data_IF_643574601105
#
_entry.id   IF_643574601105
#
_cell.length_a   1.000
_cell.length_b   1.000
_cell.length_c   1.000
_cell.angle_alpha   90.00
_cell.angle_beta   90.00
_cell.angle_gamma   90.00
#
_symmetry.space_group_name_H-M   'P 1'
#
loop_
_entity.id
_entity.type
_entity.pdbx_description
1 polymer ?
#
# COMPACT_ATOMS: atom_id res chain seq x y z
N UNK A 1 -50.07 32.11 -29.61
CA UNK A 1 -49.10 30.53 -29.71
C UNK A 1 -48.85 29.72 -28.27
N UNK A 2 -48.93 28.55 -28.12
CA UNK A 2 -48.82 28.14 -26.79
C UNK A 2 -47.13 27.70 -26.92
N UNK A 3 -46.49 28.54 -25.94
CA UNK A 3 -45.09 27.91 -26.35
C UNK A 3 -44.68 26.65 -25.28
N UNK A 4 -44.13 25.47 -25.59
CA UNK A 4 -44.53 24.64 -24.84
C UNK A 4 -42.94 24.68 -24.12
N UNK A 5 -42.78 24.74 -22.92
CA UNK A 5 -41.53 24.69 -22.46
C UNK A 5 -41.02 23.35 -21.81
N UNK A 6 -40.16 23.21 -22.31
CA UNK A 6 -39.17 21.38 -22.58
C UNK A 6 -38.49 21.91 -21.03
N UNK A 7 -38.79 21.32 -20.30
CA UNK A 7 -37.69 21.28 -19.02
C UNK A 7 -36.75 20.00 -19.09
N UNK A 8 -35.41 20.43 -19.68
CA UNK A 8 -34.62 19.35 -19.64
C UNK A 8 -33.74 19.05 -18.49
N UNK A 9 -34.68 17.78 -17.80
CA UNK A 9 -33.85 17.41 -16.52
C UNK A 9 -32.45 16.57 -17.21
N UNK A 10 -31.39 17.60 -16.63
CA UNK A 10 -29.88 16.65 -16.62
C UNK A 10 -29.88 15.62 -15.33
N UNK A 11 -29.81 14.97 -15.67
CA UNK A 11 -29.91 13.49 -14.63
C UNK A 11 -27.94 13.55 -14.36
N UNK A 12 -27.67 14.14 -13.56
CA UNK A 12 -26.38 13.35 -12.75
C UNK A 12 -26.36 12.65 -12.28
N UNK A 13 -25.49 11.33 -13.59
CA UNK A 13 -25.07 10.30 -12.71
C UNK A 13 -24.08 10.19 -11.43
N UNK A 14 -24.16 10.45 -10.32
CA UNK A 14 -23.25 10.53 -9.64
C UNK A 14 -22.95 8.87 -9.42
N UNK A 15 -21.47 8.39 -9.93
CA UNK A 15 -21.13 7.01 -9.52
C UNK A 15 -20.29 7.57 -8.40
N UNK A 16 -20.43 6.96 -7.50
CA UNK A 16 -20.18 7.33 -5.61
C UNK A 16 -18.86 5.97 -5.49
N UNK A 17 -17.91 6.23 -5.18
CA UNK A 17 -16.52 5.93 -4.51
C UNK A 17 -17.12 4.49 -3.39
N UNK A 18 -16.65 3.22 -3.81
CA UNK A 18 -16.56 2.69 -2.02
C UNK A 18 -15.77 2.61 -1.24
N UNK A 19 -16.31 3.16 -0.04
CA UNK A 19 -15.32 3.36 1.48
C UNK A 19 -15.50 1.88 2.06
N UNK A 20 -14.82 1.31 2.59
CA UNK A 20 -14.50 0.07 3.69
C UNK A 20 -13.75 0.41 4.69
N UNK A 21 -13.81 0.67 6.25
CA UNK A 21 -13.27 0.64 6.75
C UNK A 21 -13.51 -0.79 8.16
N UNK A 22 -12.06 -0.88 8.39
CA UNK A 22 -11.95 -1.68 9.67
C UNK A 22 -11.32 -1.40 10.96
N UNK A 23 -11.51 -1.26 11.74
CA UNK A 23 -10.97 -1.43 13.12
C UNK A 23 -10.88 -2.49 14.21
N UNK A 24 -9.44 -2.69 14.50
CA UNK A 24 -9.52 -3.79 15.92
C UNK A 24 -8.61 -4.17 16.39
N UNK A 25 -8.66 -4.03 17.70
CA UNK A 25 -7.76 -4.23 19.07
C UNK A 25 -7.52 -4.93 19.49
N UNK A 26 -5.76 -5.82 19.43
CA UNK A 26 -5.72 -7.16 19.91
C UNK A 26 -4.07 -6.90 20.46
N UNK A 27 -4.22 -6.83 21.16
CA UNK A 27 -2.64 -6.61 21.67
C UNK A 27 -1.75 -8.10 21.18
N UNK A 28 -2.21 -8.98 21.65
CA UNK A 28 -1.99 -9.92 21.20
C UNK A 28 -1.30 -10.56 19.79
N UNK A 29 -1.43 -10.04 18.77
CA UNK A 29 -0.99 -9.82 17.08
C UNK A 29 0.34 -8.94 17.49
N UNK A 30 1.38 -9.74 16.81
CA UNK A 30 2.66 -9.87 16.52
C UNK A 30 3.04 -9.29 14.97
N UNK A 31 2.55 -10.16 14.59
CA UNK A 31 2.66 -10.12 13.03
C UNK A 31 1.55 -10.19 11.99
N UNK A 32 1.85 -8.63 11.08
CA UNK A 32 0.68 -8.41 10.43
C UNK A 32 1.78 -8.80 8.58
N UNK A 33 0.59 -9.27 7.77
CA UNK A 33 0.80 -9.68 6.77
C UNK A 33 -0.05 -8.94 5.83
N UNK A 34 0.20 -8.09 4.52
CA UNK A 34 -0.42 -7.44 3.57
C UNK A 34 -0.05 -8.20 2.23
N UNK A 35 -1.29 -8.58 1.31
CA UNK A 35 -1.22 -8.77 0.43
C UNK A 35 -1.56 -7.34 -0.65
N UNK A 36 -1.10 -6.97 -1.51
CA UNK A 36 -1.19 -6.08 -2.09
C UNK A 36 -1.52 -6.30 -3.51
N UNK A 37 -1.80 -7.54 -4.32
CA UNK A 37 -1.86 -7.90 -5.73
C UNK A 37 -3.23 -7.22 -6.25
N UNK A 38 -4.18 -6.64 -5.63
CA UNK A 38 -5.17 -6.25 -6.20
C UNK A 38 -4.88 -4.74 -6.01
N UNK A 39 -4.30 -4.03 -5.36
CA UNK A 39 -4.06 -2.73 -5.35
C UNK A 39 -2.87 -1.94 -5.75
N UNK A 40 -3.30 -0.76 -6.21
CA UNK A 40 -2.44 0.28 -6.98
C UNK A 40 -1.58 0.98 -5.75
N UNK A 41 -2.34 1.13 -4.74
CA UNK A 41 -1.42 2.20 -3.32
C UNK A 41 -1.74 1.63 -1.92
N UNK A 42 -0.76 2.00 -1.46
CA UNK A 42 -0.76 1.35 0.05
C UNK A 42 -0.06 2.72 0.50
N UNK A 43 -0.91 3.21 1.74
CA UNK A 43 -0.25 4.16 2.92
C UNK A 43 -0.38 3.47 3.98
N UNK A 44 0.73 3.57 4.48
CA UNK A 44 1.04 2.68 5.86
C UNK A 44 2.04 3.43 6.57
N UNK A 45 1.32 3.05 7.74
CA UNK A 45 1.82 4.34 9.37
C UNK A 45 1.07 3.81 10.63
N UNK A 46 2.05 3.89 11.60
CA UNK A 46 2.34 3.56 12.92
C UNK A 46 1.67 4.14 13.60
N UNK A 47 0.94 4.51 14.73
CA UNK A 47 0.94 5.38 16.00
C UNK A 47 0.84 4.47 17.47
N UNK A 48 0.94 5.34 18.63
CA UNK A 48 0.89 5.07 19.53
C UNK A 48 -0.30 3.90 20.18
N UNK A 49 -1.10 4.18 19.37
CA UNK A 49 -2.47 3.50 19.56
C UNK A 49 -2.58 2.33 19.30
N UNK A 50 -3.10 1.43 20.17
CA UNK A 50 -3.25 -0.15 20.29
C UNK A 50 -4.59 -0.71 19.68
N UNK A 51 -4.82 0.42 18.42
CA UNK A 51 -5.97 0.17 17.97
C UNK A 51 -5.10 -0.15 16.40
N UNK A 52 -5.70 -0.96 15.39
CA UNK A 52 -5.12 -1.16 14.45
C UNK A 52 -6.54 -0.61 13.13
N UNK A 53 -6.05 0.56 12.42
CA UNK A 53 -7.21 0.50 11.30
C UNK A 53 -6.99 0.18 9.88
N UNK A 54 -7.73 -0.65 9.50
CA UNK A 54 -7.67 -0.33 7.79
C UNK A 54 -8.50 0.40 6.57
N UNK A 55 -8.62 1.28 5.94
CA UNK A 55 -9.34 1.75 5.17
C UNK A 55 -8.97 1.25 3.95
N UNK A 56 -10.12 0.74 3.37
CA UNK A 56 -10.32 0.59 1.38
C UNK A 56 -10.85 1.47 0.97
N UNK A 57 -10.73 2.03 -0.29
CA UNK A 57 -10.74 3.09 -1.04
C UNK A 57 -11.15 2.28 -2.45
N UNK A 58 -11.96 1.99 -3.11
CA UNK A 58 -12.68 0.68 -3.71
C UNK A 58 -13.44 1.49 -4.67
N UNK A 59 -12.97 1.89 -6.13
CA UNK A 59 -13.35 2.19 -7.49
C UNK A 59 -13.14 1.26 -8.63
N UNK A 60 -14.16 1.60 -9.38
CA UNK A 60 -14.15 0.91 -10.76
C UNK A 60 -15.23 -0.30 -10.71
N UNK A 61 -15.35 -0.61 -12.15
CA UNK A 61 -16.79 -0.77 -12.57
C UNK A 61 -16.73 -2.41 -11.84
N UNK A 62 -15.90 -2.91 -11.20
CA UNK A 62 -16.33 -4.24 -10.18
C UNK A 62 -16.48 -3.72 -8.70
N UNK A 63 -16.68 -3.00 -8.06
CA UNK A 63 -16.52 -2.05 -6.54
C UNK A 63 -17.46 -2.84 -5.56
N UNK A 64 -18.46 -3.49 -6.57
CA UNK A 64 -19.63 -4.03 -5.27
C UNK A 64 -18.71 -5.77 -5.41
N UNK A 65 -18.24 -6.30 -6.26
CA UNK A 65 -17.43 -7.09 -6.35
C UNK A 65 -16.34 -8.09 -5.25
N UNK A 66 -16.17 -6.53 -5.11
CA UNK A 66 -14.62 -6.83 -4.18
C UNK A 66 -14.96 -6.79 -3.28
N UNK A 67 -13.85 -7.14 -1.90
CA UNK A 67 -14.02 -7.18 -0.27
C UNK A 67 -12.71 -6.75 -0.11
N UNK A 68 -12.80 -6.15 0.99
CA UNK A 68 -11.56 -6.02 2.25
C UNK A 68 -11.27 -7.18 3.27
N UNK A 69 -10.48 -8.35 3.35
CA UNK A 69 -10.52 -9.53 4.09
C UNK A 69 -9.25 -8.59 5.11
N UNK A 70 -9.75 -8.91 6.60
CA UNK A 70 -9.00 -8.70 7.41
C UNK A 70 -9.02 -10.52 8.52
N UNK A 71 -8.04 -11.17 7.90
CA UNK A 71 -8.36 -12.13 9.13
C UNK A 71 -7.36 -12.52 10.24
N UNK A 72 -7.66 -12.78 11.23
CA UNK A 72 -6.74 -13.22 12.53
C UNK A 72 -6.51 -14.72 12.58
N UNK A 73 -5.39 -14.89 12.41
CA UNK A 73 -4.79 -16.25 12.93
C UNK A 73 -3.71 -16.62 13.92
N UNK A 74 -4.26 -16.62 15.23
CA UNK A 74 -3.01 -16.86 16.38
C UNK A 74 -2.89 -15.45 16.45
N UNK A 75 -1.48 -15.12 16.65
CA UNK A 75 -1.12 -14.23 17.37
C UNK A 75 -0.45 -13.19 15.50
N UNK A 76 -1.12 -13.60 14.33
CA UNK A 76 -1.10 -13.10 13.11
C UNK A 76 -2.36 -12.22 12.51
N UNK A 77 -2.13 -11.31 11.85
CA UNK A 77 -3.18 -10.94 10.53
C UNK A 77 -2.54 -10.47 9.38
N UNK A 78 -3.97 -11.51 8.63
CA UNK A 78 -3.90 -11.29 6.93
C UNK A 78 -4.73 -10.36 6.65
N UNK A 79 -4.20 -8.97 6.25
CA UNK A 79 -4.89 -8.04 5.31
C UNK A 79 -4.51 -8.21 3.53
N UNK A 80 -6.05 -8.12 2.79
CA UNK A 80 -5.85 -8.31 1.45
C UNK A 80 -7.14 -7.73 0.92
N UNK A 81 -7.49 -7.44 -0.38
CA UNK A 81 -8.14 -7.40 -1.25
C UNK A 81 -8.46 -7.90 -2.84
N UNK A 82 -9.93 -8.03 -2.78
CA UNK A 82 -9.81 -8.90 -3.91
C UNK A 82 -11.15 -9.47 -4.11
N UNK A 83 -11.73 -9.77 -5.20
CA UNK A 83 -12.86 -10.41 -5.75
C UNK A 83 -13.48 -11.38 -5.08
N UNK A 84 -15.20 -11.35 -4.66
CA UNK A 84 -15.55 -12.16 -4.33
C UNK A 84 -15.74 -13.72 -4.99
N UNK A 85 -15.78 -14.58 -4.21
CA UNK A 85 -15.26 -15.99 -4.55
C UNK A 85 -16.68 -16.20 -6.03
N UNK A 86 -17.40 -15.49 -5.79
CA UNK A 86 -18.64 -16.07 -6.55
C UNK A 86 -18.27 -14.84 -7.90
N UNK A 87 -17.38 -14.41 -7.87
CA UNK A 87 -17.00 -13.10 -9.31
C UNK A 87 -16.82 -14.11 -10.09
N UNK A 88 -17.21 -13.74 -11.51
CA UNK A 88 -17.13 -14.86 -12.39
C UNK A 88 -16.54 -12.99 -13.52
N UNK A 89 -15.48 -13.09 -14.18
CA UNK A 89 -14.81 -12.27 -14.98
C UNK A 89 -15.70 -12.52 -16.21
N UNK A 90 -16.85 -11.67 -16.63
CA UNK A 90 -17.27 -11.59 -17.86
C UNK A 90 -16.33 -12.24 -19.31
N UNK A 91 -15.09 -12.13 -18.87
CA UNK A 91 -14.32 -12.37 -20.00
C UNK A 91 -14.70 -11.62 -21.57
N UNK A 92 -15.04 -9.84 -21.43
CA UNK A 92 -15.29 -9.46 -22.92
C UNK A 92 -14.00 -8.53 -22.86
N UNK A 93 -13.70 -8.76 -24.27
CA UNK A 93 -12.59 -8.06 -24.82
C UNK A 93 -12.25 -6.61 -24.09
N UNK A 94 -12.93 -6.26 -24.07
CA UNK A 94 -13.06 -4.46 -23.54
C UNK A 94 -13.12 -4.95 -22.07
N UNK A 95 -13.22 -6.00 -21.44
CA UNK A 95 -13.16 -5.58 -19.94
C UNK A 95 -11.60 -6.27 -19.47
N UNK A 96 -10.45 -6.63 -20.64
CA UNK A 96 -9.29 -6.64 -19.68
C UNK A 96 -8.43 -5.88 -19.19
N UNK A 97 -8.72 -4.43 -19.48
CA UNK A 97 -8.40 -3.73 -18.57
C UNK A 97 -9.64 -2.74 -17.90
N UNK A 98 -10.27 -3.37 -17.12
CA UNK A 98 -11.79 -2.75 -16.45
C UNK A 98 -11.13 -2.61 -15.53
N UNK A 99 -10.27 -1.34 -14.79
CA UNK A 99 -9.70 -0.52 -14.31
C UNK A 99 -10.53 -0.57 -12.21
N UNK A 100 -9.75 -1.49 -12.02
CA UNK A 100 -10.14 -2.23 -10.50
C UNK A 100 -9.14 -0.92 -9.72
N UNK A 101 -10.08 -0.20 -9.26
CA UNK A 101 -8.76 0.48 -8.44
C UNK A 101 -9.20 0.67 -6.79
N UNK A 102 -7.77 0.04 -6.34
CA UNK A 102 -7.95 -0.39 -4.97
C UNK A 102 -6.88 0.57 -3.85
N UNK A 103 -7.01 1.17 -3.27
CA UNK A 103 -6.02 2.02 -2.34
C UNK A 103 -6.34 2.03 -1.39
N UNK A 104 -5.26 1.38 -0.29
CA UNK A 104 -5.17 1.13 1.21
C UNK A 104 -4.61 2.11 2.02
N UNK A 105 -5.26 2.43 3.16
CA UNK A 105 -4.67 3.27 4.30
C UNK A 105 -4.53 2.35 5.53
N UNK A 106 -3.56 2.28 6.31
CA UNK A 106 -3.23 1.04 7.00
C UNK A 106 -2.60 1.96 8.08
N UNK A 107 -2.91 1.97 9.45
CA UNK A 107 -2.55 2.68 10.94
C UNK A 107 -2.52 1.22 11.45
N UNK A 108 -0.83 1.08 11.95
CA UNK A 108 -0.75 0.18 12.97
C UNK A 108 -0.65 0.78 14.53
N UNK A 109 -0.40 -0.51 15.25
CA UNK A 109 0.89 -0.03 16.35
C UNK A 109 1.38 0.11 15.89
N UNK A 110 2.96 0.75 17.18
CA UNK A 110 4.12 0.72 17.01
C UNK A 110 4.45 -0.79 17.09
N UNK A 111 6.14 -0.71 16.74
CA UNK A 111 6.66 -2.06 17.14
C UNK A 111 6.03 -3.46 16.77
N UNK A 112 5.42 -3.76 16.00
CA UNK A 112 4.91 -4.87 14.83
C UNK A 112 5.81 -5.32 13.80
N UNK A 113 6.15 -6.27 14.14
CA UNK A 113 6.34 -7.47 12.80
C UNK A 113 5.36 -6.92 11.04
N UNK A 114 5.83 -6.48 10.05
CA UNK A 114 5.00 -6.63 9.49
C UNK A 114 5.43 -6.71 7.71
N UNK A 115 4.81 -7.22 7.15
CA UNK A 115 5.70 -8.50 5.84
C UNK A 115 4.40 -7.47 5.02
N UNK A 116 4.70 -6.65 3.96
CA UNK A 116 3.80 -6.35 2.51
C UNK A 116 4.61 -7.04 1.04
N UNK A 117 3.52 -7.92 0.98
CA UNK A 117 3.80 -8.31 -0.67
C UNK A 117 2.75 -7.79 -1.75
N UNK A 118 2.49 -7.95 -2.93
CA UNK A 118 2.18 -7.47 -4.09
C UNK A 118 2.84 -7.38 -5.43
N UNK A 119 2.30 -7.16 -6.27
CA UNK A 119 2.25 -7.41 -7.98
C UNK A 119 2.68 -6.21 -8.41
N UNK A 120 1.71 -5.00 -8.46
CA UNK A 120 1.62 -3.54 -9.12
C UNK A 120 1.36 -2.36 -8.31
N UNK A 121 2.04 -2.47 -7.39
CA UNK A 121 1.70 -1.60 -6.01
C UNK A 121 2.71 -0.18 -5.84
N UNK A 122 2.06 0.69 -5.41
CA UNK A 122 2.96 1.61 -5.09
C UNK A 122 2.50 1.69 -3.40
N UNK A 123 3.87 1.64 -2.56
CA UNK A 123 3.72 1.10 -1.17
C UNK A 123 4.31 2.82 -0.60
N UNK A 124 3.52 3.23 0.30
CA UNK A 124 4.48 4.71 0.92
C UNK A 124 4.33 4.25 2.52
N UNK A 125 5.43 3.81 3.40
CA UNK A 125 5.35 3.70 4.75
C UNK A 125 6.06 4.68 5.57
N UNK A 126 5.91 4.95 6.91
CA UNK A 126 6.30 5.80 7.96
C UNK A 126 6.10 5.02 9.14
N UNK A 127 7.03 5.26 10.31
CA UNK A 127 6.73 5.36 11.66
C UNK A 127 7.71 3.96 11.52
N UNK A 128 7.21 3.41 13.43
CA UNK A 128 8.05 2.63 14.04
C UNK A 128 7.77 1.49 14.03
N UNK A 129 8.25 0.43 13.25
CA UNK A 129 8.06 -0.83 12.99
C UNK A 129 9.31 -1.45 13.77
N UNK A 130 9.05 -3.33 14.49
CA UNK A 130 10.05 -3.76 15.09
C UNK A 130 10.99 -4.06 13.57
N UNK A 131 10.12 -4.53 12.55
CA UNK A 131 10.70 -4.93 11.15
C UNK A 131 10.13 -4.57 10.44
N UNK A 132 10.60 -4.47 9.34
CA UNK A 132 9.23 -3.69 8.34
C UNK A 132 9.88 -4.66 6.54
N UNK A 133 8.81 -5.61 6.39
CA UNK A 133 9.61 -6.17 5.07
C UNK A 133 8.47 -5.95 3.93
N UNK A 134 9.04 -5.10 2.77
CA UNK A 134 8.11 -5.17 1.56
C UNK A 134 9.20 -5.26 0.19
N UNK A 135 8.34 -6.27 -0.24
CA UNK A 135 8.79 -7.15 -1.57
C UNK A 135 7.60 -6.82 -2.59
N UNK A 136 7.97 -6.20 -3.64
CA UNK A 136 6.99 -5.64 -5.23
C UNK A 136 7.80 -6.19 -6.16
N UNK A 137 7.03 -6.88 -7.27
CA UNK A 137 6.96 -7.39 -8.23
C UNK A 137 6.97 -5.66 -9.32
N UNK A 138 6.04 -4.96 -9.47
CA UNK A 138 6.01 -3.71 -9.85
C UNK A 138 5.84 -2.85 -9.40
N UNK A 139 6.40 -1.36 -9.09
CA UNK A 139 5.74 -0.51 -8.48
C UNK A 139 6.97 0.08 -7.53
N UNK A 140 6.51 1.69 -7.02
CA UNK A 140 7.49 2.16 -6.33
C UNK A 140 7.31 1.78 -4.72
N UNK A 141 8.14 2.14 -3.91
CA UNK A 141 8.26 2.30 -2.45
C UNK A 141 9.11 2.84 -1.63
N UNK A 142 8.40 3.80 -1.22
CA UNK A 142 8.50 5.59 -0.55
C UNK A 142 8.58 5.39 0.87
N UNK A 143 10.12 5.49 1.59
CA UNK A 143 9.92 4.91 3.09
C UNK A 143 10.46 6.56 3.98
N UNK A 144 9.43 6.93 4.73
CA UNK A 144 9.52 8.37 5.33
C UNK A 144 9.78 8.06 6.36
N UNK A 145 11.27 7.92 7.62
CA UNK A 145 11.20 8.31 8.75
C UNK A 145 10.89 6.68 9.26
N UNK A 146 10.87 6.00 8.25
CA UNK A 146 11.02 4.78 9.28
C UNK A 146 11.79 3.69 10.57
N UNK A 147 11.78 3.18 11.47
CA UNK A 147 12.60 2.97 12.11
C UNK A 147 13.27 1.82 11.85
N UNK A 148 14.18 1.05 13.11
CA UNK A 148 14.41 -0.60 12.95
C UNK A 148 15.11 -1.37 12.25
N UNK A 149 14.21 -2.03 11.44
CA UNK A 149 14.67 -3.13 10.47
C UNK A 149 14.02 -3.25 9.41
N UNK A 150 14.76 -2.26 8.47
CA UNK A 150 13.50 -2.15 6.79
C UNK A 150 14.14 -2.65 5.50
N UNK A 151 13.69 -3.71 5.23
CA UNK A 151 14.07 -4.54 4.00
C UNK A 151 12.81 -4.29 2.75
N UNK A 152 13.65 -4.07 1.70
CA UNK A 152 12.94 -3.77 0.51
C UNK A 152 13.82 -4.31 -0.45
N UNK A 153 12.58 -5.16 -1.39
CA UNK A 153 12.91 -5.78 -3.01
C UNK A 153 12.08 -5.51 -3.79
N UNK A 154 12.27 -4.97 -4.83
CA UNK A 154 11.35 -4.54 -5.92
C UNK A 154 12.29 -5.09 -6.93
N UNK A 155 11.64 -5.87 -8.25
CA UNK A 155 11.74 -6.37 -9.08
C UNK A 155 11.86 -5.24 -10.50
N UNK A 156 10.95 -4.36 -10.12
CA UNK A 156 10.41 -3.23 -11.06
C UNK A 156 10.03 -2.22 -10.16
N UNK A 157 11.06 -1.29 -10.08
CA UNK A 157 10.30 -0.30 -8.63
C UNK A 157 11.36 0.68 -8.38
N UNK A 158 10.98 1.83 -8.14
CA UNK A 158 12.02 2.84 -7.96
C UNK A 158 11.93 2.71 -5.85
N UNK A 159 13.20 3.17 -5.41
CA UNK A 159 12.95 2.73 -4.07
C UNK A 159 13.24 4.00 -3.19
N UNK A 160 13.06 5.18 -2.45
CA UNK A 160 13.13 6.37 -1.86
C UNK A 160 13.43 5.80 -0.50
N UNK A 161 14.34 6.17 0.25
CA UNK A 161 14.72 6.93 1.62
C UNK A 161 14.53 7.42 1.92
N UNK A 162 13.97 8.58 2.81
CA UNK A 162 14.29 9.92 3.72
C UNK A 162 14.55 9.45 5.17
N UNK A 163 15.46 9.69 5.76
CA UNK A 163 16.17 9.60 6.63
C UNK A 163 16.57 10.30 7.77
N UNK A 164 16.94 10.84 8.92
CA UNK A 164 17.45 11.84 9.69
C UNK A 164 19.05 10.99 9.70
N UNK A 165 19.22 9.72 10.87
CA UNK A 165 20.46 8.89 10.60
C UNK A 165 19.89 7.33 10.20
N UNK A 166 20.94 7.03 9.67
CA UNK A 166 20.55 5.14 9.42
C UNK A 166 21.83 4.90 8.70
N UNK A 167 21.99 3.20 9.25
CA UNK A 167 22.95 1.94 8.45
C UNK A 167 22.43 1.61 7.07
N UNK A 168 22.59 2.28 5.85
CA UNK A 168 21.93 2.23 4.98
C UNK A 168 22.96 0.87 3.64
N UNK A 169 22.26 -0.26 3.74
CA UNK A 169 22.68 -0.93 2.15
C UNK A 169 22.24 -0.95 1.20
N UNK A 170 22.56 -0.59 0.04
CA UNK A 170 21.52 -0.82 -1.08
C UNK A 170 22.37 -1.13 -2.79
N UNK A 171 21.74 -1.88 -3.50
CA UNK A 171 21.44 -2.98 -4.19
C UNK A 171 20.52 -2.56 -5.34
N UNK A 172 21.04 -1.75 -6.35
CA UNK A 172 20.12 -1.90 -7.78
C UNK A 172 21.41 -2.66 -9.07
N UNK A 173 20.30 -3.22 -9.63
CA UNK A 173 20.98 -4.46 -10.77
C UNK A 173 21.26 -3.73 -12.03
N UNK A 174 20.29 -2.83 -12.51
CA UNK A 174 20.25 -2.17 -13.90
C UNK A 174 19.65 -0.67 -13.36
N UNK A 175 19.34 -0.55 -12.40
CA UNK A 175 18.91 1.28 -11.76
C UNK A 175 20.51 1.95 -11.52
N UNK A 176 19.95 3.08 -11.18
CA UNK A 176 20.92 3.92 -10.64
C UNK A 176 20.68 3.90 -8.91
N UNK A 177 21.92 4.39 -7.99
CA UNK A 177 21.77 4.58 -6.84
C UNK A 177 22.61 5.78 -6.56
N UNK A 178 21.60 6.58 -5.60
CA UNK A 178 21.72 8.13 -5.54
C UNK A 178 21.81 8.29 -4.37
N UNK A 179 23.04 8.83 -3.49
CA UNK A 179 22.69 8.73 -1.86
C UNK A 179 23.17 10.43 -1.61
N UNK A 180 22.70 10.87 -0.85
CA UNK A 180 23.18 12.32 0.24
C UNK A 180 23.64 11.24 1.50
N UNK A 181 24.61 12.37 2.03
CA UNK A 181 25.57 12.06 3.26
C UNK A 181 24.53 11.92 4.50
N UNK A 182 23.98 10.42 5.24
CA UNK A 182 23.30 10.22 5.88
C UNK A 182 24.12 9.71 7.19
N UNK A 183 24.10 10.55 8.23
CA UNK A 183 24.71 10.22 9.49
C UNK A 183 24.52 8.74 10.49
N UNK A 184 25.62 7.68 10.67
CA UNK A 184 25.10 6.70 11.09
C UNK A 184 23.78 6.85 11.72
N UNK A 185 23.18 5.55 11.83
CA UNK A 185 21.94 5.78 13.14
C UNK A 185 21.63 3.84 13.54
N UNK A 186 20.97 3.88 14.14
CA UNK A 186 20.49 2.95 15.09
C UNK A 186 19.38 1.81 13.67
N UNK A 187 18.61 2.87 12.84
CA UNK A 187 17.84 1.98 11.92
C UNK A 187 18.37 1.64 10.29
N UNK A 188 18.23 0.02 10.15
CA UNK A 188 18.92 -0.16 9.11
C UNK A 188 17.77 -0.55 7.92
N UNK A 189 18.32 -0.22 6.68
CA UNK A 189 17.98 -0.57 5.79
C UNK A 189 18.67 -1.38 5.03
N UNK A 190 18.00 -2.82 4.18
CA UNK A 190 18.53 -3.11 3.51
C UNK A 190 17.83 -3.05 2.01
N UNK A 191 17.65 -2.31 1.13
CA UNK A 191 16.95 -1.94 0.21
C UNK A 191 18.20 -2.71 -1.35
N UNK A 192 16.51 -3.08 -2.33
CA UNK A 192 17.35 -4.03 -3.19
C UNK A 192 16.36 -3.84 -4.48
N UNK A 193 17.06 -3.22 -5.80
CA UNK A 193 15.72 -3.60 -6.85
C UNK A 193 16.62 -3.84 -8.13
N UNK A 194 16.06 -4.71 -9.35
CA UNK A 194 16.33 -5.54 -9.95
C UNK A 194 16.71 -4.49 -11.59
N UNK A 195 15.65 -3.08 -11.69
CA UNK A 195 15.57 -2.53 -12.89
C UNK A 195 15.32 -1.07 -12.18
N UNK A 196 14.69 -0.72 -10.55
CA UNK A 196 14.62 0.48 -10.43
C UNK A 196 15.75 0.93 -9.79
N UNK A 197 15.50 2.73 -9.68
CA UNK A 197 16.74 3.38 -9.23
C UNK A 197 16.44 3.35 -7.33
N UNK A 198 17.73 3.40 -7.10
CA UNK A 198 17.48 3.79 -5.10
C UNK A 198 18.02 5.02 -5.19
N UNK A 199 16.88 5.98 -4.32
CA UNK A 199 17.43 7.54 -3.80
C UNK A 199 17.63 7.43 -2.48
N UNK A 200 18.27 8.16 -1.77
CA UNK A 200 18.48 8.05 -0.45
C UNK A 200 18.67 9.44 -0.14
N UNK A 201 17.72 10.23 1.05
CA UNK A 201 17.61 11.67 1.27
C UNK A 201 17.92 11.91 2.33
N UNK A 202 18.23 12.47 2.86
CA UNK A 202 18.48 13.02 4.40
C UNK A 202 17.43 13.84 4.39
N UNK A 203 16.44 13.66 5.72
CA UNK A 203 15.71 14.40 6.22
C UNK A 203 16.05 16.27 7.24
N UNK A 204 15.81 17.10 6.44
CA UNK A 204 16.18 17.86 7.86
C UNK A 204 15.71 18.29 9.33
#
# INVERSE_FOLDING_TARGET
MKSFFVFFFFLNFLVAQKVVKKSLINDAVTAININLDNCYRLTLETSQSHEMSVEAIIDGEYKKDLLLSVKEEGSSIMISSGFQPNFKNPNDKLSAHKVVSISLKIVLPQHKYVTVFGTSCNVFASGDYQELNVSLNDGNCDLVNTSENVKVHTQSGHILVEALKADINAVSKYGNINKEDIPKGDTKYTLTSVTGNIRIRKTE
#
